data_IF_242575952942
#
_entry.id   IF_242575952942
#
_cell.length_a   1.000
_cell.length_b   1.000
_cell.length_c   1.000
_cell.angle_alpha   90.00
_cell.angle_beta   90.00
_cell.angle_gamma   90.00
#
_symmetry.space_group_name_H-M   'P 1'
#
loop_
_entity.id
_entity.type
_entity.pdbx_description
1 polymer ?
#
# COMPACT_ATOMS: atom_id res chain seq x y z
N UNK A 1 -13.45 -14.50 -16.03
CA UNK A 1 -13.17 -13.50 -14.96
C UNK A 1 -13.07 -12.08 -15.75
N UNK A 2 -13.52 -11.23 -14.96
CA UNK A 2 -12.82 -9.57 -15.16
C UNK A 2 -11.86 -9.28 -15.75
N UNK A 3 -11.21 -8.71 -16.83
CA UNK A 3 -10.39 -8.45 -16.76
C UNK A 3 -8.91 -7.31 -15.85
N UNK A 4 -8.07 -7.37 -15.43
CA UNK A 4 -7.71 -6.98 -14.59
C UNK A 4 -6.95 -5.33 -14.58
N UNK A 5 -7.04 -4.39 -14.24
CA UNK A 5 -6.25 -3.14 -14.56
C UNK A 5 -4.97 -2.88 -15.30
N UNK A 6 -4.56 -2.87 -16.29
CA UNK A 6 -2.70 -2.84 -16.21
C UNK A 6 -2.34 -1.91 -15.47
N UNK A 7 -1.29 -2.32 -15.03
CA UNK A 7 -0.03 -1.25 -14.64
C UNK A 7 1.26 -0.97 -15.73
N UNK A 8 1.47 0.54 -15.57
CA UNK A 8 2.69 0.65 -16.61
C UNK A 8 3.93 -0.22 -16.08
N UNK A 9 4.81 -0.21 -17.49
CA UNK A 9 6.07 -0.38 -17.14
C UNK A 9 7.03 0.03 -16.55
N UNK A 10 7.82 -0.34 -15.67
CA UNK A 10 8.23 -0.07 -14.39
C UNK A 10 8.06 0.89 -13.18
N UNK A 11 6.38 0.49 -13.74
CA UNK A 11 5.78 0.85 -12.16
C UNK A 11 5.71 0.62 -10.51
N UNK A 12 6.41 1.46 -9.24
CA UNK A 12 6.68 0.46 -8.08
C UNK A 12 6.32 1.81 -7.37
N UNK A 13 6.09 0.82 -6.29
CA UNK A 13 5.63 1.76 -4.97
C UNK A 13 6.42 1.13 -4.22
N UNK A 14 6.69 1.85 -3.01
CA UNK A 14 7.67 1.82 -1.82
C UNK A 14 7.78 2.94 -0.57
N UNK A 15 7.82 2.13 0.21
CA UNK A 15 8.21 2.97 1.36
C UNK A 15 9.50 3.86 1.58
N UNK A 16 9.18 4.96 1.76
CA UNK A 16 9.97 6.11 2.09
C UNK A 16 10.95 5.73 3.54
N UNK A 17 9.80 6.04 4.42
CA UNK A 17 10.02 6.21 5.96
C UNK A 17 8.77 5.13 6.24
N UNK A 18 8.99 4.60 7.75
CA UNK A 18 10.43 4.14 8.29
C UNK A 18 11.16 3.49 6.93
N UNK A 19 12.36 3.00 7.38
CA UNK A 19 13.16 2.34 6.20
C UNK A 19 12.81 1.09 7.44
N UNK A 20 13.47 -0.10 6.61
CA UNK A 20 13.00 -1.93 6.61
C UNK A 20 14.32 -1.60 8.07
N UNK A 21 13.91 -2.38 9.30
CA UNK A 21 14.24 -2.68 10.58
C UNK A 21 14.80 -1.44 11.57
N UNK A 22 13.91 0.05 11.21
CA UNK A 22 14.25 1.12 11.67
C UNK A 22 13.23 0.76 12.96
N UNK A 23 14.28 1.38 14.06
CA UNK A 23 13.64 1.89 15.30
C UNK A 23 12.75 3.21 15.89
N UNK A 24 11.53 2.93 15.76
CA UNK A 24 10.62 4.46 15.69
C UNK A 24 10.13 3.85 17.58
N UNK A 25 9.44 5.41 17.86
CA UNK A 25 8.06 5.04 18.81
C UNK A 25 6.77 5.38 18.01
N UNK A 26 5.48 5.29 18.88
CA UNK A 26 4.73 5.25 18.53
C UNK A 26 3.77 6.89 18.89
N UNK A 27 2.94 7.41 17.90
CA UNK A 27 2.82 7.07 16.43
C UNK A 27 3.62 7.00 15.53
N UNK A 28 3.73 6.29 14.80
CA UNK A 28 4.73 5.70 13.20
C UNK A 28 4.41 6.45 12.13
N UNK A 29 4.71 7.44 11.99
CA UNK A 29 5.20 8.09 10.63
C UNK A 29 5.29 7.11 9.47
N UNK A 30 4.51 6.90 7.91
CA UNK A 30 4.81 5.91 7.43
C UNK A 30 4.74 6.64 6.16
N UNK A 31 5.42 7.41 5.13
CA UNK A 31 5.58 8.09 3.56
C UNK A 31 5.57 6.92 2.72
N UNK A 32 5.10 7.36 1.61
CA UNK A 32 4.40 6.12 0.64
C UNK A 32 5.16 7.00 -0.45
N UNK A 33 5.82 6.63 -1.26
CA UNK A 33 5.94 6.72 -2.54
C UNK A 33 5.39 5.76 -3.68
N UNK A 34 6.42 6.16 -4.79
CA UNK A 34 5.09 5.65 -5.90
C UNK A 34 6.34 6.47 -7.32
N UNK A 35 6.59 5.33 -8.16
CA UNK A 35 6.93 6.31 -9.60
C UNK A 35 6.58 4.90 -10.95
N UNK A 36 6.60 5.57 -11.97
CA UNK A 36 6.27 4.93 -13.41
C UNK A 36 4.24 5.05 -13.20
N UNK A 37 3.43 5.85 -12.08
CA UNK A 37 2.37 5.95 -12.05
C UNK A 37 1.59 6.68 -11.54
N UNK A 38 0.47 7.24 -11.84
CA UNK A 38 -0.42 8.32 -10.83
C UNK A 38 -1.01 7.76 -9.63
N UNK A 39 -1.16 8.76 -8.53
CA UNK A 39 -2.31 8.42 -7.82
C UNK A 39 -3.49 9.09 -7.95
N UNK A 40 -4.61 8.54 -7.46
CA UNK A 40 -5.80 8.94 -8.25
C UNK A 40 -6.81 8.61 -7.58
N UNK A 41 -8.08 9.75 -6.35
CA UNK A 41 -9.17 8.62 -6.19
C UNK A 41 -9.74 8.18 -6.24
N UNK A 42 -9.82 6.71 -5.08
CA UNK A 42 -10.95 5.64 -5.63
C UNK A 42 -12.06 6.29 -6.05
N UNK A 43 -12.83 5.54 -6.98
CA UNK A 43 -14.10 5.70 -7.73
C UNK A 43 -14.06 6.56 -9.00
N UNK A 44 -12.26 6.99 -9.56
CA UNK A 44 -12.42 7.99 -10.44
C UNK A 44 -11.41 6.70 -11.42
N UNK A 45 -12.22 6.38 -12.36
CA UNK A 45 -11.39 5.92 -13.53
C UNK A 45 -10.38 6.76 -14.65
N UNK A 46 -8.73 6.52 -14.44
CA UNK A 46 -7.95 7.04 -15.10
C UNK A 46 -6.99 6.31 -15.44
N UNK A 47 -6.89 5.84 -16.42
CA UNK A 47 -5.65 5.41 -16.84
C UNK A 47 -4.29 5.85 -16.29
N UNK A 48 -3.57 4.88 -16.24
CA UNK A 48 -2.31 4.39 -15.27
C UNK A 48 -1.91 5.45 -13.83
N UNK A 49 -3.42 5.31 -13.27
CA UNK A 49 -3.45 5.42 -11.92
C UNK A 49 -4.31 4.61 -10.67
N UNK A 50 -3.93 4.93 -9.72
CA UNK A 50 -4.98 4.16 -8.42
C UNK A 50 -4.48 4.54 -7.21
N UNK A 51 -4.66 4.02 -6.35
CA UNK A 51 -4.45 4.49 -4.60
C UNK A 51 -3.43 3.85 -4.25
N UNK A 52 -2.98 4.02 -2.87
CA UNK A 52 -2.36 3.24 -1.91
C UNK A 52 -3.35 2.47 -0.98
N UNK A 53 -2.93 0.77 -1.05
CA UNK A 53 -3.22 0.42 0.34
C UNK A 53 -1.91 0.09 1.45
N UNK A 54 -2.03 0.40 2.39
CA UNK A 54 -0.99 -0.08 3.56
C UNK A 54 -1.38 -1.19 4.00
N UNK A 55 -0.59 -2.76 3.94
CA UNK A 55 -0.74 -4.01 4.69
C UNK A 55 -0.04 -3.67 6.11
N UNK A 56 -0.68 -3.85 6.73
CA UNK A 56 0.06 -4.18 8.38
C UNK A 56 -0.07 -5.37 8.81
N UNK A 57 1.36 -6.17 9.92
CA UNK A 57 0.96 -7.24 9.95
C UNK A 57 0.43 -8.68 9.08
N UNK A 58 0.21 -8.07 7.98
CA UNK A 58 -0.30 -9.28 6.64
C UNK A 58 0.66 -10.30 6.58
N UNK A 59 0.41 -11.73 6.87
CA UNK A 59 1.18 -12.86 6.89
C UNK A 59 1.01 -13.38 5.07
N UNK A 60 -0.16 -13.57 4.79
CA UNK A 60 -0.56 -13.76 3.39
C UNK A 60 -0.93 -12.93 2.12
N UNK A 61 -0.53 -12.88 0.95
CA UNK A 61 -0.73 -12.29 0.21
C UNK A 61 -2.07 -12.01 0.19
N UNK A 62 -2.47 -10.79 -0.08
CA UNK A 62 -4.19 -10.87 -0.43
C UNK A 62 -4.57 -11.52 -1.68
N UNK A 63 -5.52 -11.81 -2.08
CA UNK A 63 -6.06 -12.50 -3.50
C UNK A 63 -6.05 -11.20 -4.37
N UNK A 64 -5.13 -11.41 -5.58
CA UNK A 64 -5.13 -10.48 -5.99
C UNK A 64 -6.09 -9.58 -8.09
N UNK A 65 -6.85 -10.60 -7.51
CA UNK A 65 -8.01 -10.53 -8.57
C UNK A 65 -9.42 -10.37 -7.82
N UNK A 66 -9.00 -10.10 -6.48
CA UNK A 66 -10.60 -9.42 -6.04
C UNK A 66 -9.77 -7.79 -5.17
N UNK A 67 -11.22 -7.07 -5.01
CA UNK A 67 -11.10 -5.86 -3.57
C UNK A 67 -10.18 -6.27 -2.47
N UNK A 68 -9.35 -5.71 -2.68
CA UNK A 68 -8.47 -5.59 -1.00
C UNK A 68 -9.53 -5.09 0.41
N UNK A 69 -9.15 -5.78 1.12
CA UNK A 69 -10.08 -5.88 2.56
C UNK A 69 -9.83 -4.34 2.96
N UNK A 70 -10.93 -3.86 3.70
CA UNK A 70 -10.91 -2.71 4.56
C UNK A 70 -11.24 -2.91 5.80
N UNK A 71 -9.90 -3.34 6.51
CA UNK A 71 -9.77 -3.53 7.83
C UNK A 71 -8.47 -3.11 8.46
N UNK A 72 -8.24 -3.02 9.67
CA UNK A 72 -7.12 -2.38 10.44
C UNK A 72 -5.85 -3.02 9.99
N UNK A 73 -6.01 -4.48 9.69
CA UNK A 73 -4.28 -4.85 8.49
C UNK A 73 -4.65 -4.19 7.09
N UNK A 74 -5.62 -3.54 6.78
CA UNK A 74 -5.98 -3.06 5.32
C UNK A 74 -6.27 -2.26 5.14
N UNK A 75 -5.26 -0.89 5.53
CA UNK A 75 -5.55 0.60 5.47
C UNK A 75 -5.64 1.04 4.09
N UNK A 76 -6.55 1.50 4.10
CA UNK A 76 -6.91 2.06 2.47
C UNK A 76 -7.06 3.72 2.13
N UNK A 77 -6.50 4.05 1.17
CA UNK A 77 -5.94 5.74 0.89
C UNK A 77 -6.44 6.11 -0.44
N UNK A 78 -7.42 5.65 -0.54
CA UNK A 78 -8.55 6.33 -1.88
C UNK A 78 -8.91 7.50 -1.88
N UNK A 79 -8.35 8.54 -0.91
CA UNK A 79 -8.42 10.06 -0.93
C UNK A 79 -7.07 10.43 -1.81
N UNK A 80 -5.93 9.68 -2.38
CA UNK A 80 -4.84 9.81 -2.78
C UNK A 80 -4.25 10.22 -1.90
N UNK A 81 -4.10 10.16 -0.68
CA UNK A 81 -2.52 9.74 0.47
C UNK A 81 -1.75 9.37 0.28
N UNK A 82 0.03 9.92 0.54
CA UNK A 82 1.05 9.66 0.30
C UNK A 82 1.93 9.49 1.64
N UNK A 83 1.03 9.83 2.79
CA UNK A 83 1.33 9.34 4.14
C UNK A 83 0.34 9.41 4.59
N UNK A 84 0.68 8.43 6.15
CA UNK A 84 -0.13 7.90 7.17
C UNK A 84 0.49 8.21 8.95
N UNK A 85 -0.05 8.35 9.90
CA UNK A 85 0.39 8.05 10.90
C UNK A 85 -0.56 7.08 11.53
N UNK A 86 0.15 6.15 11.77
CA UNK A 86 -0.04 4.46 12.26
C UNK A 86 -0.07 4.81 14.13
N UNK A 87 -1.19 4.23 14.75
CA UNK A 87 -0.67 3.91 16.25
C UNK A 87 -0.80 2.37 16.32
N UNK A 88 0.84 2.28 16.69
CA UNK A 88 0.84 0.28 16.60
C UNK A 88 1.73 0.52 18.18
N UNK A 89 1.30 -0.85 18.88
CA UNK A 89 1.82 -1.16 19.88
C UNK A 89 3.39 -1.52 20.20
N UNK A 90 4.26 -1.37 21.07
CA UNK A 90 5.43 -1.66 21.34
C UNK A 90 5.93 -3.46 20.51
N UNK A 91 6.88 -3.73 19.80
CA UNK A 91 6.59 -4.93 19.72
C UNK A 91 7.33 -4.82 17.75
N UNK A 92 7.40 -5.79 16.89
CA UNK A 92 7.95 -5.96 15.44
C UNK A 92 6.80 -5.47 14.98
N UNK A 93 6.51 -4.99 13.87
CA UNK A 93 5.64 -4.94 12.69
C UNK A 93 6.68 -5.07 11.63
N UNK A 94 5.05 -6.09 10.03
CA UNK A 94 5.89 -5.88 8.92
C UNK A 94 4.59 -4.44 8.40
N UNK A 95 5.08 -4.11 7.48
CA UNK A 95 4.43 -3.09 6.28
C UNK A 95 4.41 -3.41 4.63
N UNK A 96 3.87 -3.34 4.36
CA UNK A 96 3.75 -3.41 2.59
C UNK A 96 3.15 -2.66 1.81
N UNK A 97 3.56 -1.26 0.97
CA UNK A 97 2.42 -0.83 0.05
C UNK A 97 1.46 -2.16 -1.17
N UNK A 98 0.26 -1.91 -1.25
CA UNK A 98 -0.20 -1.59 -2.49
C UNK A 98 -1.15 -1.11 -3.28
N UNK A 99 -0.55 -1.07 -4.46
CA UNK A 99 -1.54 -0.12 -5.55
C UNK A 99 -2.59 -1.00 -6.00
N UNK A 100 -4.17 -0.54 -5.40
CA UNK A 100 -5.53 -0.64 -5.77
C UNK A 100 -5.97 0.00 -7.31
N UNK A 101 -6.43 -0.46 -8.12
CA UNK A 101 -7.35 0.27 -8.80
C UNK A 101 -8.71 1.30 -8.66
N UNK A 102 -8.90 1.54 -9.70
CA UNK A 102 -10.55 1.98 -9.07
C UNK A 102 -11.67 1.87 -8.25
N UNK A 103 -11.31 0.14 -8.50
CA UNK A 103 -12.70 -0.83 -7.29
C UNK A 103 -11.48 -1.70 -6.54
N UNK A 104 -10.61 -0.84 -5.84
CA UNK A 104 -9.41 -1.18 -5.10
C UNK A 104 -9.00 -2.27 -4.94
N UNK A 105 -9.01 -3.22 -6.43
CA UNK A 105 -8.41 -4.59 -7.29
C UNK A 105 -6.72 -4.21 -7.29
N UNK A 106 -6.04 -5.28 -6.75
CA UNK A 106 -4.60 -4.78 -7.22
C UNK A 106 -4.64 -4.71 -9.03
N UNK A 107 -3.48 -3.59 -9.40
CA UNK A 107 -3.04 -4.09 -10.78
C UNK A 107 -2.04 -4.77 -11.21
N UNK A 108 -2.24 -5.46 -12.59
CA UNK A 108 -1.77 -6.30 -13.31
C UNK A 108 -0.85 -5.88 -14.28
N UNK A 109 0.84 -6.52 -14.18
CA UNK A 109 1.21 -6.89 -12.96
C UNK A 109 0.99 -6.26 -11.45
N UNK A 110 0.91 -6.48 -10.45
CA UNK A 110 0.88 -6.00 -9.00
C UNK A 110 1.77 -5.20 -8.92
N UNK A 111 1.42 -3.89 -8.48
CA UNK A 111 2.69 -2.91 -8.33
C UNK A 111 2.65 -2.24 -6.58
N UNK A 112 3.51 -3.15 -5.63
CA UNK A 112 3.70 -3.47 -4.97
C UNK A 112 5.18 -3.20 -4.35
N UNK A 113 5.43 -2.54 -3.12
CA UNK A 113 6.33 -2.39 -2.21
C UNK A 113 7.25 -3.67 -1.84
N UNK A 114 8.52 -3.95 -1.23
CA UNK A 114 9.04 -4.83 -0.47
C UNK A 114 8.21 -5.00 0.84
N UNK A 115 8.25 -6.25 1.58
CA UNK A 115 8.15 -5.61 3.03
C UNK A 115 9.14 -5.04 3.54
N UNK A 116 8.58 -4.19 4.50
CA UNK A 116 9.89 -3.90 5.45
C UNK A 116 9.09 -4.09 7.03
N UNK A 117 9.96 -3.95 7.95
CA UNK A 117 9.56 -5.10 9.27
C UNK A 117 10.29 -3.20 9.94
N UNK A 118 9.56 -2.45 10.78
CA UNK A 118 9.40 -1.62 11.94
C UNK A 118 9.12 -1.81 13.06
N UNK A 119 10.32 -1.66 13.97
CA UNK A 119 10.21 -1.90 15.19
C UNK A 119 9.91 -1.03 16.49
N UNK A 120 8.94 -1.25 17.17
CA UNK A 120 8.40 -0.16 17.52
C UNK A 120 8.64 -0.25 19.42
N UNK A 121 9.10 1.13 20.02
CA UNK A 121 9.65 0.77 21.68
C UNK A 121 8.51 1.17 22.41
#
# INVERSE_FOLDING_TARGET
>A
AVARTPSPEGAEAYIISPADGEVVSSPVKVVFGLRGMGVSPAGIDKANTGHHHLLVNVAERPALDKPLPSDDSHRHFGGGQTETTLELPPGKHTLQLIMGDTNHIPHNPPVMSEVITVIVR
#
